data_IF_761974905778
#
_entry.id   IF_761974905778
#
_cell.length_a   1.000
_cell.length_b   1.000
_cell.length_c   1.000
_cell.angle_alpha   90.00
_cell.angle_beta   90.00
_cell.angle_gamma   90.00
#
_symmetry.space_group_name_H-M   'P 1'
#
loop_
_entity.id
_entity.type
_entity.pdbx_description
1 polymer ?
#
# COMPACT_ATOMS: atom_id res chain seq x y z
N UNK A 1 -40.38 5.20 -3.84
CA UNK A 1 -39.78 3.88 -4.13
C UNK A 1 -39.30 3.94 -5.72
N UNK A 2 -37.95 5.11 -5.61
CA UNK A 2 -37.41 4.51 -6.81
C UNK A 2 -35.92 5.64 -6.30
N UNK A 3 -34.91 5.07 -5.90
CA UNK A 3 -33.22 5.22 -5.83
C UNK A 3 -32.93 4.16 -5.27
N UNK A 4 -31.68 3.69 -5.92
CA UNK A 4 -30.99 2.73 -5.22
C UNK A 4 -29.79 3.76 -5.23
N UNK A 5 -29.52 4.36 -3.97
CA UNK A 5 -28.41 5.12 -3.52
C UNK A 5 -26.64 4.46 -3.60
N UNK A 6 -26.58 3.47 -4.24
CA UNK A 6 -25.52 2.54 -4.75
C UNK A 6 -24.45 3.04 -5.91
N UNK A 7 -24.12 4.13 -5.95
CA UNK A 7 -23.13 4.53 -6.57
C UNK A 7 -22.25 5.31 -5.68
N UNK A 8 -21.69 4.66 -4.78
CA UNK A 8 -20.71 4.71 -3.97
C UNK A 8 -19.47 3.26 -4.37
N UNK A 9 -19.68 3.05 -5.94
CA UNK A 9 -18.65 2.04 -6.69
C UNK A 9 -17.39 2.85 -6.33
N UNK A 10 -16.91 2.74 -5.06
CA UNK A 10 -14.91 2.95 -4.67
C UNK A 10 -14.63 2.79 -6.57
N UNK A 11 -14.23 3.27 -7.14
CA UNK A 11 -13.19 2.92 -8.01
C UNK A 11 -11.94 2.70 -7.36
N UNK A 12 -11.48 1.25 -7.53
CA UNK A 12 -10.46 0.27 -6.91
C UNK A 12 -9.08 1.44 -7.44
N UNK A 13 -8.60 1.91 -7.15
CA UNK A 13 -6.53 2.29 -7.53
C UNK A 13 -6.71 0.70 -8.14
N UNK A 14 -6.48 0.65 -9.33
CA UNK A 14 -5.51 -0.12 -10.00
C UNK A 14 -4.25 0.16 -9.75
N UNK A 15 -3.80 -1.52 -9.12
CA UNK A 15 -2.41 -1.60 -8.28
C UNK A 15 -1.42 -1.50 -9.44
N UNK A 16 -0.95 -0.35 -10.11
CA UNK A 16 -0.02 -0.38 -10.96
C UNK A 16 1.09 -1.79 -10.05
N UNK A 17 1.16 -2.92 -11.10
CA UNK A 17 2.02 -3.81 -11.00
C UNK A 17 3.90 -3.31 -11.05
N UNK A 18 4.45 -3.16 -9.54
CA UNK A 18 5.50 -2.97 -9.73
C UNK A 18 6.34 -3.75 -9.96
N UNK A 19 7.18 -3.40 -11.67
CA UNK A 19 7.69 -4.07 -11.89
C UNK A 19 8.78 -5.07 -11.77
N UNK A 20 9.00 -6.27 -11.88
CA UNK A 20 9.66 -7.52 -11.42
C UNK A 20 11.55 -6.85 -11.49
N UNK A 21 12.28 -6.75 -10.62
CA UNK A 21 13.46 -6.77 -10.15
C UNK A 21 13.95 -7.95 -10.22
N UNK A 22 14.34 -8.63 -10.87
CA UNK A 22 14.68 -10.15 -11.69
C UNK A 22 15.82 -10.51 -11.00
N UNK A 23 16.32 -10.23 -9.17
CA UNK A 23 17.10 -10.65 -8.48
C UNK A 23 17.76 -10.22 -7.37
N UNK A 24 16.49 -9.57 -6.73
CA UNK A 24 16.69 -9.25 -4.90
C UNK A 24 15.21 -9.47 -4.54
N UNK A 25 14.88 -10.56 -4.12
CA UNK A 25 13.23 -10.81 -3.36
C UNK A 25 12.71 -9.49 -2.15
N UNK A 26 11.93 -8.84 -2.84
CA UNK A 26 11.47 -8.04 -2.09
C UNK A 26 10.99 -8.10 -0.91
N UNK A 27 11.10 -6.62 -0.25
CA UNK A 27 10.72 -7.08 1.68
C UNK A 27 9.40 -7.07 1.46
N UNK A 28 8.95 -7.96 2.49
CA UNK A 28 7.06 -7.92 2.71
C UNK A 28 7.02 -7.09 3.28
N UNK A 29 5.73 -6.40 3.77
CA UNK A 29 5.17 -5.27 4.43
C UNK A 29 4.68 -6.04 5.45
N UNK A 30 4.82 -5.82 7.21
CA UNK A 30 4.49 -6.43 8.20
C UNK A 30 3.14 -6.30 8.32
N UNK A 31 2.51 -5.37 7.71
CA UNK A 31 1.25 -5.23 8.30
C UNK A 31 0.05 -5.56 6.97
N UNK A 32 0.48 -5.34 5.53
CA UNK A 32 -0.19 -6.18 4.86
C UNK A 32 -0.08 -7.07 4.13
N UNK A 33 1.00 -7.99 4.20
CA UNK A 33 1.87 -9.17 3.66
C UNK A 33 1.68 -9.28 2.12
N UNK A 34 1.84 -7.74 1.97
CA UNK A 34 2.69 -7.80 0.40
C UNK A 34 3.64 -7.58 -0.44
N UNK A 35 4.03 -7.81 -0.82
CA UNK A 35 5.47 -7.98 -1.80
C UNK A 35 5.34 -6.02 -2.06
N UNK A 36 6.91 -5.61 -1.14
CA UNK A 36 6.60 -4.20 -1.57
C UNK A 36 7.56 -3.63 -3.07
N UNK A 37 7.52 -2.40 -3.11
CA UNK A 37 8.77 -2.13 -4.03
C UNK A 37 9.49 -1.96 -4.13
N UNK A 38 10.13 -1.95 -2.98
CA UNK A 38 11.53 -1.92 -2.11
C UNK A 38 12.19 -3.46 -1.99
N UNK A 39 13.59 -3.69 -2.68
CA UNK A 39 14.49 -4.97 -2.39
C UNK A 39 14.56 -5.12 -1.43
N UNK A 40 14.75 -6.46 -0.46
CA UNK A 40 15.08 -6.47 0.90
C UNK A 40 16.93 -6.00 1.01
N UNK A 41 17.35 -5.39 0.73
CA UNK A 41 18.60 -4.73 0.36
C UNK A 41 18.46 -3.34 0.52
N UNK A 42 17.07 -2.53 1.22
CA UNK A 42 16.82 -1.47 1.58
C UNK A 42 16.97 -1.46 3.06
N UNK A 43 17.92 -1.10 3.70
CA UNK A 43 17.91 -1.47 5.48
C UNK A 43 17.48 -0.18 5.75
N UNK A 44 15.76 -0.89 6.85
CA UNK A 44 15.13 -0.13 7.86
C UNK A 44 13.92 0.16 6.98
N UNK A 45 13.35 -0.48 5.88
CA UNK A 45 12.18 -0.57 5.30
C UNK A 45 11.37 -1.67 5.78
N UNK A 46 10.58 -2.00 7.01
CA UNK A 46 9.72 -2.94 6.96
C UNK A 46 8.16 -2.76 6.44
N UNK A 47 7.80 -1.30 6.41
CA UNK A 47 6.29 -1.66 5.36
C UNK A 47 6.35 -0.79 4.12
N UNK A 48 5.53 -1.26 3.29
CA UNK A 48 5.43 -0.36 2.21
C UNK A 48 5.09 0.81 2.07
N UNK A 49 5.27 1.57 0.89
CA UNK A 49 5.17 2.83 0.42
C UNK A 49 3.26 3.89 1.07
N UNK A 50 2.54 2.87 1.13
CA UNK A 50 1.04 2.49 0.96
C UNK A 50 1.45 2.84 2.35
N UNK A 51 1.75 1.85 3.28
CA UNK A 51 1.46 1.90 4.62
C UNK A 51 2.35 2.53 5.64
N UNK A 52 3.79 3.28 5.08
CA UNK A 52 4.45 4.41 5.72
C UNK A 52 4.01 5.54 6.24
N UNK A 53 3.04 5.80 4.55
CA UNK A 53 2.13 7.46 4.61
C UNK A 53 0.95 7.25 5.52
N UNK A 54 -0.08 6.10 5.40
CA UNK A 54 -0.72 5.97 6.13
C UNK A 54 -0.72 6.58 7.66
N UNK A 55 0.51 5.95 8.55
CA UNK A 55 0.97 5.97 9.35
C UNK A 55 1.88 7.15 9.80
N UNK A 56 2.37 8.20 8.83
CA UNK A 56 2.68 8.84 9.08
C UNK A 56 1.25 10.01 9.23
N UNK A 57 0.35 9.70 8.42
CA UNK A 57 -0.56 10.82 8.61
C UNK A 57 -1.90 10.47 9.63
N UNK A 58 -1.84 9.38 10.14
CA UNK A 58 -2.72 8.79 11.38
C UNK A 58 -1.86 9.53 12.61
N UNK A 59 -0.74 9.42 12.30
CA UNK A 59 0.73 10.65 13.52
C UNK A 59 0.08 12.28 13.33
N UNK A 60 -0.31 12.68 11.81
CA UNK A 60 -0.34 13.83 11.89
C UNK A 60 -1.71 14.24 12.38
N UNK A 61 -2.77 13.34 12.31
CA UNK A 61 -4.32 13.75 12.33
C UNK A 61 -4.65 13.33 13.65
N UNK A 62 -3.72 12.63 14.39
CA UNK A 62 -4.03 12.39 15.72
C UNK A 62 -4.22 13.42 17.11
N UNK A 63 -3.74 14.39 16.42
CA UNK A 63 -3.10 15.77 17.18
C UNK A 63 -4.44 16.86 18.27
#
# INVERSE_FOLDING_TARGET
>A
MNEPANESSRATPAVATPGTAEGTPYAECVLCRKPTEYAESVKGITLCPVCEWQEAQRTACSG
#
